data_IF_583379601225
#
_entry.id   IF_583379601225
#
_cell.length_a   1.000
_cell.length_b   1.000
_cell.length_c   1.000
_cell.angle_alpha   90.00
_cell.angle_beta   90.00
_cell.angle_gamma   90.00
#
_symmetry.space_group_name_H-M   'P 1'
#
loop_
_entity.id
_entity.type
_entity.pdbx_description
1 polymer ?
#
# COMPACT_ATOMS: atom_id res chain seq x y z
N UNK A 1 -23.39 12.30 -21.03
CA UNK A 1 -22.36 13.26 -19.99
C UNK A 1 -21.63 11.90 -19.33
N UNK A 2 -21.67 10.71 -19.22
CA UNK A 2 -20.51 9.91 -18.04
C UNK A 2 -20.03 9.65 -19.31
N UNK A 3 -20.11 9.37 -20.32
CA UNK A 3 -19.12 8.94 -21.56
C UNK A 3 -17.84 9.69 -22.08
N UNK A 4 -17.71 10.79 -21.62
CA UNK A 4 -16.59 11.62 -21.96
C UNK A 4 -15.48 11.67 -20.79
N UNK A 5 -15.81 11.56 -19.92
CA UNK A 5 -15.24 11.99 -18.29
C UNK A 5 -15.15 10.52 -17.45
N UNK A 6 -15.52 9.43 -18.07
CA UNK A 6 -15.37 8.02 -17.46
C UNK A 6 -15.59 7.26 -18.57
N UNK A 7 -14.65 5.93 -18.16
CA UNK A 7 -14.18 4.84 -18.77
C UNK A 7 -14.37 3.88 -17.69
N UNK A 8 -14.09 2.37 -18.56
CA UNK A 8 -14.09 0.80 -17.79
C UNK A 8 -12.50 0.55 -18.29
N UNK A 9 -12.26 -0.25 -17.18
CA UNK A 9 -10.93 -0.51 -16.62
C UNK A 9 -11.11 -1.67 -15.57
N UNK A 10 -10.97 -2.76 -16.46
CA UNK A 10 -10.66 -3.94 -15.26
C UNK A 10 -12.28 -4.22 -15.15
N UNK A 11 -12.64 -4.73 -13.94
CA UNK A 11 -14.44 -4.34 -12.93
C UNK A 11 -14.33 -2.95 -12.88
N UNK A 12 -14.00 -2.03 -12.74
CA UNK A 12 -14.00 -0.47 -12.36
C UNK A 12 -14.45 0.14 -13.56
N UNK A 13 -15.68 0.79 -13.76
CA UNK A 13 -16.48 1.44 -14.54
C UNK A 13 -16.56 3.08 -14.20
N UNK A 14 -15.70 3.72 -13.42
CA UNK A 14 -16.18 5.12 -12.97
C UNK A 14 -14.41 5.22 -12.84
N UNK A 15 -13.44 4.54 -13.80
CA UNK A 15 -12.30 5.62 -13.77
C UNK A 15 -12.50 7.13 -14.93
N UNK A 16 -11.95 7.93 -13.98
CA UNK A 16 -11.64 9.09 -14.64
C UNK A 16 -10.57 9.29 -15.29
N UNK A 17 -10.68 9.44 -16.91
CA UNK A 17 -9.77 9.79 -17.69
C UNK A 17 -10.18 10.95 -18.81
N UNK A 18 -9.21 11.32 -19.12
CA UNK A 18 -8.75 12.11 -20.30
C UNK A 18 -7.83 12.29 -21.39
N UNK A 19 -8.34 12.32 -22.79
CA UNK A 19 -6.88 12.46 -23.53
C UNK A 19 -6.24 12.97 -23.82
N UNK A 20 -5.06 12.98 -24.06
CA UNK A 20 -3.76 13.76 -24.08
C UNK A 20 -3.02 13.93 -25.51
N UNK A 21 -2.78 14.25 -26.22
CA UNK A 21 -1.80 14.51 -27.37
C UNK A 21 -0.38 15.38 -26.90
N UNK A 22 0.72 14.43 -27.24
CA UNK A 22 1.72 14.95 -26.93
C UNK A 22 2.41 15.84 -28.39
N UNK A 23 3.59 16.24 -27.88
CA UNK A 23 4.20 17.11 -28.93
C UNK A 23 4.22 16.61 -30.08
N UNK A 24 4.41 15.30 -30.05
CA UNK A 24 4.88 14.49 -31.08
C UNK A 24 3.74 14.74 -32.51
N UNK A 25 2.50 14.86 -31.35
CA UNK A 25 0.96 14.39 -31.86
C UNK A 25 0.24 12.91 -31.72
N UNK A 26 0.90 12.18 -30.77
CA UNK A 26 0.64 10.89 -30.84
C UNK A 26 -0.54 11.09 -29.56
N UNK A 27 -1.76 10.55 -29.52
CA UNK A 27 -3.08 10.72 -28.66
C UNK A 27 -3.01 9.48 -27.81
N UNK A 28 -2.78 9.86 -26.44
CA UNK A 28 -2.73 8.80 -25.18
C UNK A 28 -3.59 9.01 -24.17
N UNK A 29 -4.34 7.89 -23.66
CA UNK A 29 -5.21 8.00 -22.63
C UNK A 29 -4.19 7.97 -21.63
N UNK A 30 -4.90 9.45 -20.79
CA UNK A 30 -4.63 9.43 -19.16
C UNK A 30 -5.45 9.17 -18.12
N UNK A 31 -5.14 8.35 -16.80
CA UNK A 31 -6.27 7.63 -16.69
C UNK A 31 -5.70 8.37 -14.74
N UNK A 32 -6.71 8.80 -14.33
CA UNK A 32 -6.23 9.33 -12.65
C UNK A 32 -6.51 8.14 -11.77
N UNK A 33 -4.84 8.70 -11.13
CA UNK A 33 -4.42 7.10 -10.27
C UNK A 33 -5.90 7.77 -9.09
N UNK A 34 -6.12 5.87 -8.75
CA UNK A 34 -6.99 6.23 -7.44
C UNK A 34 -6.11 6.30 -5.65
N UNK A 35 -5.97 7.16 -5.03
CA UNK A 35 -5.64 7.52 -4.11
C UNK A 35 -5.36 6.73 -2.72
N UNK A 36 -6.52 5.59 -2.84
CA UNK A 36 -6.77 4.35 -2.19
C UNK A 36 -5.58 3.11 -2.50
N UNK A 37 -5.25 3.36 -4.01
CA UNK A 37 -4.25 2.56 -4.24
C UNK A 37 -2.80 2.48 -3.96
N UNK A 38 -2.60 3.83 -3.13
CA UNK A 38 -1.36 4.50 -2.62
C UNK A 38 -1.01 3.35 -1.16
N UNK A 39 -0.72 2.32 -0.81
CA UNK A 39 -0.36 1.69 0.80
C UNK A 39 -0.40 2.83 1.29
N UNK A 40 -0.79 2.81 2.36
CA UNK A 40 -0.15 3.41 4.07
C UNK A 40 0.68 3.11 4.63
N UNK A 41 2.11 3.48 4.33
CA UNK A 41 3.48 3.08 5.31
C UNK A 41 3.00 4.00 6.73
N UNK A 42 2.86 3.26 7.71
CA UNK A 42 2.99 3.18 8.95
C UNK A 42 4.87 3.41 9.70
N UNK A 43 4.92 4.45 9.76
CA UNK A 43 6.34 4.45 10.62
C UNK A 43 6.06 4.57 12.14
N UNK A 44 6.45 3.89 13.27
CA UNK A 44 6.53 3.91 14.34
C UNK A 44 7.09 4.97 14.90
N UNK A 45 6.75 5.39 15.89
CA UNK A 45 7.20 6.66 16.31
C UNK A 45 8.45 6.43 17.39
N UNK A 46 9.90 7.18 16.88
CA UNK A 46 11.17 7.21 17.49
C UNK A 46 11.03 8.70 18.62
N UNK A 47 11.90 7.59 19.73
CA UNK A 47 11.62 8.58 20.98
C UNK A 47 12.80 9.94 21.03
N UNK A 48 11.99 11.24 21.19
CA UNK A 48 12.09 12.04 21.05
C UNK A 48 14.01 12.51 21.40
N UNK A 49 14.26 12.15 22.51
CA UNK A 49 15.78 12.27 23.06
C UNK A 49 16.72 11.45 22.11
N UNK A 50 16.10 10.23 21.53
CA UNK A 50 17.05 9.54 20.35
C UNK A 50 17.75 10.20 19.23
N UNK A 51 19.20 9.72 19.62
CA UNK A 51 19.99 10.37 18.41
C UNK A 51 20.90 8.95 17.56
N UNK A 52 20.48 8.85 16.65
CA UNK A 52 21.68 8.19 15.84
C UNK A 52 23.34 7.91 15.96
N UNK A 53 23.45 8.77 16.36
CA UNK A 53 25.13 9.19 16.04
C UNK A 53 25.64 9.18 17.44
N UNK A 54 24.94 8.90 18.60
CA UNK A 54 25.23 8.76 20.13
C UNK A 54 25.00 7.49 20.18
N UNK A 55 26.79 6.65 21.13
CA UNK A 55 26.34 5.65 20.88
C UNK A 55 25.82 4.63 22.11
N UNK A 56 25.11 5.50 23.03
CA UNK A 56 24.15 5.16 24.05
C UNK A 56 22.47 4.40 23.33
N UNK A 57 22.55 5.10 21.99
CA UNK A 57 21.31 4.52 21.02
C UNK A 57 21.78 3.60 20.11
N UNK A 58 22.75 3.27 20.35
CA UNK A 58 22.73 2.48 19.33
C UNK A 58 21.88 1.01 19.56
N UNK A 59 22.16 0.73 20.50
CA UNK A 59 21.19 -0.53 20.61
C UNK A 59 20.03 -0.28 20.51
N UNK A 60 19.01 1.17 20.49
CA UNK A 60 17.73 1.21 20.60
C UNK A 60 17.29 1.25 18.89
N UNK A 61 18.71 1.27 18.44
CA UNK A 61 18.16 1.58 16.80
C UNK A 61 18.76 0.04 16.08
N UNK A 62 19.56 -1.02 16.29
CA UNK A 62 19.38 -2.05 16.16
C UNK A 62 18.02 -2.84 16.58
N UNK A 63 17.60 -2.90 17.19
CA UNK A 63 16.32 -3.28 17.82
C UNK A 63 15.36 -3.35 16.90
N UNK A 64 15.26 -2.16 16.71
CA UNK A 64 14.44 -1.38 15.62
C UNK A 64 14.15 -1.43 14.10
N UNK A 65 15.75 -1.74 13.63
CA UNK A 65 16.03 -1.67 12.48
C UNK A 65 15.90 -3.88 12.34
N UNK A 66 16.06 -4.13 13.24
CA UNK A 66 15.28 -5.69 13.00
C UNK A 66 13.67 -5.91 12.99
N UNK A 67 13.47 -5.76 11.39
CA UNK A 67 11.86 -6.23 11.38
C UNK A 67 11.61 -7.41 11.69
N UNK A 68 10.55 -6.90 12.85
CA UNK A 68 9.67 -8.14 13.52
C UNK A 68 8.81 -8.40 12.34
N UNK A 69 8.76 -9.12 11.97
CA UNK A 69 7.56 -9.99 10.70
C UNK A 69 6.60 -9.91 12.02
N UNK A 70 5.48 -9.30 11.57
CA UNK A 70 4.53 -9.07 12.24
C UNK A 70 3.70 -10.96 11.95
N UNK A 71 3.68 -11.58 12.53
CA UNK A 71 3.03 -12.67 12.33
C UNK A 71 1.81 -12.84 12.30
N UNK A 72 1.05 -12.89 11.07
CA UNK A 72 -0.74 -12.21 11.31
C UNK A 72 -1.39 -13.48 12.12
N UNK A 73 -2.43 -12.86 13.14
CA UNK A 73 -3.29 -13.59 13.79
C UNK A 73 -3.60 -14.67 12.98
N UNK A 74 -4.46 -15.15 12.28
CA UNK A 74 -4.28 -16.22 11.28
C UNK A 74 -2.97 -17.38 11.21
N UNK A 75 -1.88 -17.00 11.40
CA UNK A 75 -0.48 -18.11 11.58
C UNK A 75 -0.95 -18.97 12.89
N UNK A 76 -1.76 -18.82 13.64
CA UNK A 76 -1.83 -19.71 14.79
C UNK A 76 -3.06 -20.89 14.39
N UNK A 77 -3.91 -20.69 13.00
CA UNK A 77 -5.17 -21.17 12.90
C UNK A 77 -4.95 -22.47 12.73
N UNK A 78 -3.75 -23.05 12.85
CA UNK A 78 -3.37 -24.67 12.52
C UNK A 78 -3.70 -25.34 13.52
N UNK A 79 -3.16 -24.88 14.75
CA UNK A 79 -3.27 -25.21 16.14
C UNK A 79 -4.66 -25.06 16.66
N UNK A 80 -5.74 -24.39 16.47
CA UNK A 80 -7.50 -24.62 16.67
C UNK A 80 -7.93 -25.49 16.09
N UNK A 81 -8.77 -26.25 16.71
CA UNK A 81 -9.56 -28.13 16.33
C UNK A 81 -10.50 -27.58 15.33
N UNK A 82 -10.29 -26.69 14.87
CA UNK A 82 -11.80 -25.95 14.22
C UNK A 82 -11.72 -26.52 12.46
N UNK A 83 -12.27 -27.23 11.78
CA UNK A 83 -11.76 -27.39 10.19
C UNK A 83 -12.78 -26.45 9.34
N UNK A 84 -12.31 -25.74 9.78
CA UNK A 84 -13.27 -24.21 8.63
C UNK A 84 -12.78 -24.44 7.29
N UNK A 85 -14.59 -24.66 6.75
CA UNK A 85 -14.36 -25.40 5.49
C UNK A 85 -14.39 -24.47 4.56
N UNK A 86 -13.79 -24.61 3.28
CA UNK A 86 -13.10 -23.14 2.65
C UNK A 86 -14.50 -22.99 1.69
N UNK A 87 -14.94 -21.71 1.58
CA UNK A 87 -16.15 -21.53 0.35
C UNK A 87 -15.64 -20.70 -0.79
N UNK A 88 -15.16 -21.54 -2.09
CA UNK A 88 -15.27 -20.85 -3.52
C UNK A 88 -15.69 -19.69 -3.74
#
# INVERSE_FOLDING_TARGET
>A
HKRRYFTTIKMNHWRFFAWHKDAQGNVKQLLLYNASYTPIKRHVKIRAVANPFLKEYAEYFEKRSAKTSIKPWWTLLHLLPVQFRDWA
#
